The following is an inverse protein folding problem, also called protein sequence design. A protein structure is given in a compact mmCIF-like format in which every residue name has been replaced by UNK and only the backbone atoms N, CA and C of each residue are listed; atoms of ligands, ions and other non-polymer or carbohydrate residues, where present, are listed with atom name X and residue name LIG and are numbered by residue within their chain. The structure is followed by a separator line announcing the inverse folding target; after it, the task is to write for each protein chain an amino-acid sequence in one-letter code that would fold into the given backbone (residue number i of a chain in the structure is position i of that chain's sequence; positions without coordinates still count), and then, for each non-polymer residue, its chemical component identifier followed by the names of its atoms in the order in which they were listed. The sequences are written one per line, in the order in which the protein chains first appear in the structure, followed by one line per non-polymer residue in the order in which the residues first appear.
data_IF_184788422775
#
_entry.id   IF_184788422775
#
_cell.length_a   1.000
_cell.length_b   1.000
_cell.length_c   1.000
_cell.angle_alpha   90.00
_cell.angle_beta   90.00
_cell.angle_gamma   90.00
#
_symmetry.space_group_name_H-M   'P 1'
#
loop_
_entity.id
_entity.type
_entity.pdbx_description
1 polymer ?
#
# COMPACT_ATOMS: atom_id res chain seq x y z
N UNK A 1 -17.80 -8.18 4.97
CA UNK A 1 -16.56 -7.49 4.04
C UNK A 1 -16.95 -7.43 2.40
N UNK A 2 -17.59 -7.03 2.10
CA UNK A 2 -18.35 -7.38 0.48
C UNK A 2 -17.40 -7.62 -0.72
N UNK A 3 -17.95 -8.30 -1.72
CA UNK A 3 -16.76 -8.49 -2.47
C UNK A 3 -15.89 -7.21 -3.49
N UNK A 4 -17.60 -6.19 -3.84
CA UNK A 4 -16.72 -5.44 -3.96
C UNK A 4 -15.96 -4.02 -3.25
N UNK A 5 -16.33 -4.27 -2.07
CA UNK A 5 -15.32 -3.59 -1.47
C UNK A 5 -13.77 -2.97 -1.68
N UNK A 6 -13.76 -1.90 -2.03
CA UNK A 6 -12.29 -1.03 -2.59
C UNK A 6 -11.26 -0.77 -1.56
N UNK A 7 -10.20 -1.95 -1.38
CA UNK A 7 -9.34 -1.15 -0.76
C UNK A 7 -8.15 -0.74 -1.12
N UNK A 8 -7.37 0.28 -0.70
CA UNK A 8 -6.55 0.55 -1.24
C UNK A 8 -5.07 0.94 -0.63
N UNK A 9 -4.05 0.13 -0.91
CA UNK A 9 -2.68 0.28 0.42
C UNK A 9 -2.05 1.63 -0.08
N UNK A 10 -1.25 2.12 0.96
CA UNK A 10 -0.33 3.11 0.55
C UNK A 10 0.77 3.17 1.25
N UNK A 11 1.55 2.99 0.45
CA UNK A 11 3.24 2.68 0.79
C UNK A 11 4.02 3.57 0.54
N UNK A 12 4.67 4.32 1.61
CA UNK A 12 5.81 5.31 1.34
C UNK A 12 7.41 4.84 0.84
N UNK A 13 7.44 5.15 -0.02
CA UNK A 13 9.14 4.67 -0.31
C UNK A 13 10.54 6.27 -0.27
N UNK A 14 11.21 5.62 0.19
CA UNK A 14 12.35 6.69 0.50
C UNK A 14 13.81 6.18 0.63
N UNK A 15 14.13 6.03 -0.58
CA UNK A 15 15.31 5.57 -0.32
C UNK A 15 15.55 4.12 -0.32
N UNK A 16 15.05 3.24 -0.78
CA UNK A 16 14.73 1.96 0.01
C UNK A 16 13.71 1.12 -1.35
N UNK A 17 13.48 1.70 -2.43
CA UNK A 17 12.66 0.74 -3.51
C UNK A 17 12.92 -0.65 -3.32
N UNK A 18 13.81 -1.62 -3.50
CA UNK A 18 13.69 -3.04 -2.59
C UNK A 18 12.67 -3.46 -1.87
N UNK A 19 12.80 -2.68 -0.38
CA UNK A 19 12.10 -3.17 0.14
C UNK A 19 10.24 -2.32 -0.50
N UNK A 20 10.35 -1.60 -0.49
CA UNK A 20 9.32 -1.46 -1.47
C UNK A 20 8.42 -2.28 -2.04
N UNK A 21 9.62 -2.85 -3.28
CA UNK A 21 9.01 -3.63 -4.14
C UNK A 21 8.68 -5.35 -3.87
N UNK A 22 9.07 -5.72 -2.47
CA UNK A 22 9.01 -6.30 -2.19
C UNK A 22 7.83 -6.68 -1.22
N UNK A 23 7.50 -5.77 -0.75
CA UNK A 23 5.70 -5.80 0.03
C UNK A 23 4.77 -5.70 -1.07
N UNK A 24 5.23 -4.78 -2.16
CA UNK A 24 4.30 -4.81 -3.28
C UNK A 24 4.03 -6.00 -3.90
N UNK A 25 5.05 -6.86 -4.25
CA UNK A 25 5.02 -8.08 -4.91
C UNK A 25 4.47 -9.05 -3.68
N UNK A 26 4.45 -9.31 -2.78
CA UNK A 26 3.87 -10.03 -1.82
C UNK A 26 2.05 -9.54 -1.93
N UNK A 27 2.00 -8.34 -2.05
CA UNK A 27 0.21 -8.28 -2.85
C UNK A 27 0.17 -8.27 -3.92
N UNK A 28 0.31 -8.36 -4.77
CA UNK A 28 0.50 -9.15 -6.91
C UNK A 28 -0.65 -9.58 -6.77
N UNK A 29 -1.36 -10.64 -6.00
CA UNK A 29 -2.33 -11.71 -5.52
C UNK A 29 -3.42 -11.72 -5.02
N UNK A 30 -2.99 -10.69 -4.03
CA UNK A 30 -4.53 -10.22 -3.03
C UNK A 30 -5.70 -10.30 -3.79
N UNK A 31 -6.48 -10.85 -2.92
CA UNK A 31 -8.22 -10.91 -3.11
C UNK A 31 -8.87 -9.96 -2.43
N UNK A 32 -8.09 -8.91 -1.40
CA UNK A 32 -8.37 -7.99 -0.65
C UNK A 32 -8.06 -6.85 -1.12
N UNK A 33 -6.71 -6.37 -1.41
CA UNK A 33 -6.75 -5.23 -1.95
C UNK A 33 -6.88 -4.91 -3.43
N UNK A 34 -7.48 -4.09 -3.60
CA UNK A 34 -7.48 -3.58 -5.55
C UNK A 34 -6.25 -2.63 -5.68
N UNK A 35 -6.21 -1.44 -5.30
CA UNK A 35 -5.43 -0.72 -5.58
C UNK A 35 -3.85 -0.59 -5.01
N UNK A 36 -2.58 -0.82 -4.99
CA UNK A 36 -1.66 0.11 -4.25
C UNK A 36 -1.17 1.33 -4.76
N UNK A 37 -0.52 1.91 -4.06
CA UNK A 37 -0.45 3.50 -4.42
C UNK A 37 1.25 3.52 -3.10
N UNK A 38 1.85 3.71 -4.42
CA UNK A 38 3.36 3.46 -4.41
C UNK A 38 3.80 5.22 -4.22
N UNK A 39 4.30 5.99 -2.99
CA UNK A 39 4.28 7.60 -3.12
C UNK A 39 5.62 7.28 -2.53
N UNK A 40 6.49 7.91 -3.81
CA UNK A 40 8.00 7.86 -4.13
C UNK A 40 8.54 9.35 -3.05
N UNK A 41 8.85 9.59 -2.01
CA UNK A 41 8.96 10.67 -1.18
C UNK A 41 10.42 11.41 -1.23
N UNK A 42 10.19 11.66 -2.60
CA UNK A 42 11.65 12.66 -3.04
C UNK A 42 13.16 11.80 -2.89
N UNK A 43 12.58 10.49 -3.35
CA UNK A 43 14.13 9.99 -2.97
C UNK A 43 15.50 10.40 -3.87
N UNK A 44 16.16 10.52 -3.40
CA UNK A 44 17.58 10.96 -3.47
C UNK A 44 18.43 10.16 -3.97
N UNK A 45 18.27 7.96 -4.22
CA UNK A 45 19.11 7.49 -5.02
C UNK A 45 18.33 6.92 -6.19
N UNK A 46 18.24 6.01 -6.45
CA UNK A 46 18.12 5.58 -7.81
C UNK A 46 16.18 4.70 -7.94
N UNK A 47 15.88 5.26 -6.64
CA UNK A 47 14.73 3.97 -6.18
C UNK A 47 13.39 4.80 -7.35
N UNK A 48 13.41 5.88 -7.72
CA UNK A 48 12.39 6.53 -8.29
C UNK A 48 12.34 5.54 -10.28
N UNK A 49 13.74 5.43 -10.56
CA UNK A 49 13.93 4.69 -11.69
C UNK A 49 13.79 3.51 -11.46
N UNK A 50 13.87 2.74 -10.47
CA UNK A 50 13.74 1.20 -10.12
C UNK A 50 12.42 1.00 -10.19
N UNK A 51 11.11 2.06 -9.14
CA UNK A 51 10.19 1.72 -9.16
C UNK A 51 9.05 1.74 -10.24
N UNK A 52 9.65 3.02 -11.38
CA UNK A 52 8.90 3.13 -12.54
C UNK A 52 9.19 1.99 -13.67
N UNK A 53 10.26 1.23 -13.12
CA UNK A 53 10.40 -0.01 -14.00
C UNK A 53 9.98 -1.27 -13.52
N UNK A 54 9.68 -1.50 -12.21
CA UNK A 54 8.92 -2.29 -11.33
C UNK A 54 7.07 -2.26 -11.76
N UNK A 55 6.69 -1.02 -11.86
CA UNK A 55 5.60 -0.72 -12.52
C UNK A 55 4.94 -1.06 -13.66
N UNK A 56 6.15 -0.63 -14.58
CA UNK A 56 5.67 -1.72 -16.05
C UNK A 56 5.91 -2.78 -15.74
N UNK A 57 6.59 -3.61 -15.20
CA UNK A 57 6.49 -5.26 -15.42
C UNK A 57 5.38 -5.88 -14.40
N UNK A 58 5.26 -5.36 -13.24
CA UNK A 58 3.81 -5.27 -12.58
C UNK A 58 2.55 -5.55 -13.72
N UNK A 59 2.57 -4.16 -14.36
CA UNK A 59 1.21 -4.10 -15.09
C UNK A 59 0.94 -5.24 -16.21
N UNK A 60 2.44 -5.43 -16.76
CA UNK A 60 2.78 -6.11 -18.31
C UNK A 60 2.19 -7.65 -17.89
N UNK A 61 2.05 -8.10 -16.42
CA UNK A 61 1.54 -9.31 -15.82
C UNK A 61 0.02 -9.61 -16.15
N UNK A 62 -0.02 -9.11 -15.43
CA UNK A 62 -2.01 -9.27 -15.99
C UNK A 62 -2.60 -7.39 -16.23
N UNK A 63 -1.84 -7.77 -17.97
CA UNK A 63 -3.13 -5.84 -18.73
C UNK A 63 -4.22 -5.72 -18.60
N UNK A 64 -5.44 -6.82 -18.55
CA UNK A 64 -6.65 -6.58 -19.07
C UNK A 64 -7.80 -7.43 -17.61
N UNK A 65 -6.75 -7.75 -16.48
CA UNK A 65 -7.96 -8.09 -15.95
C UNK A 65 -7.96 -7.53 -14.51
N UNK A 66 -9.49 -7.24 -14.49
CA UNK A 66 -10.17 -6.24 -13.44
C UNK A 66 -10.17 -6.41 -12.47
N UNK A 67 -9.71 -7.74 -11.99
CA UNK A 67 -10.24 -8.69 -10.66
C UNK A 67 -8.38 -8.03 -10.12
N UNK A 68 -7.47 -7.87 -11.01
CA UNK A 68 -6.20 -7.47 -10.49
C UNK A 68 -5.75 -6.62 -9.96
N UNK A 69 -4.92 -6.79 -9.02
CA UNK A 69 -4.20 -5.63 -8.19
C UNK A 69 -4.02 -4.52 -9.19
N UNK A 70 -4.30 -3.08 -9.28
CA UNK A 70 -4.00 -1.81 -9.78
C UNK A 70 -2.47 -1.25 -8.78
N UNK A 71 -1.43 -1.20 -9.88
CA UNK A 71 -0.49 0.07 -9.15
C UNK A 71 -0.26 0.94 -9.46
N UNK A 72 0.03 2.29 -8.86
CA UNK A 72 -0.21 3.45 -8.88
C UNK A 72 0.96 4.01 -8.28
N UNK A 73 1.98 4.58 -9.20
CA UNK A 73 3.45 5.59 -8.61
C UNK A 73 3.13 6.97 -9.08
N UNK A 74 3.51 7.55 -7.77
CA UNK A 74 3.98 9.04 -8.05
C UNK A 74 5.02 9.80 -7.45
N UNK A 75 5.77 10.69 -7.38
CA UNK A 75 6.66 11.22 -6.22
C UNK A 75 6.46 12.54 -5.97
N UNK A 76 6.70 12.85 -4.80
CA UNK A 76 6.37 14.02 -4.45
C UNK A 76 7.70 15.17 -4.65
N UNK A 77 7.63 16.19 -4.70
CA UNK A 77 8.31 17.53 -5.33
C UNK A 77 9.34 17.71 -3.83
N UNK A 78 9.05 17.40 -2.99
CA UNK A 78 10.23 17.35 -1.66
C UNK A 78 9.69 16.39 -0.66
N UNK A 79 10.43 16.37 -0.05
CA UNK A 79 10.26 15.33 1.41
C UNK A 79 10.00 15.52 2.57
N UNK A 80 8.57 16.35 2.55
CA UNK A 80 8.28 16.77 3.56
C UNK A 80 8.12 15.63 4.82
N UNK A 81 8.50 14.63 5.27
CA UNK A 81 8.57 13.69 6.24
C UNK A 81 7.66 12.24 5.85
N UNK A 82 7.43 11.29 6.80
CA UNK A 82 6.60 10.53 7.11
C UNK A 82 4.75 10.63 6.64
N UNK A 83 4.44 11.77 7.66
CA UNK A 83 3.09 12.41 7.72
C UNK A 83 2.60 12.90 6.59
N UNK A 84 3.26 13.82 5.68
CA UNK A 84 3.25 14.46 4.67
C UNK A 84 3.37 13.49 3.16
N UNK A 85 4.68 12.91 3.24
CA UNK A 85 4.14 11.49 2.45
C UNK A 85 3.16 10.98 2.01
N UNK A 86 2.39 10.05 3.12
CA UNK A 86 1.39 9.85 3.70
C UNK A 86 -0.11 10.04 2.60
N UNK A 87 -0.13 10.99 3.54
CA UNK A 87 -1.39 11.85 3.36
C UNK A 87 -1.03 12.60 2.02
N UNK A 88 -0.23 12.55 1.00
CA UNK A 88 -0.04 12.35 -0.40
C UNK A 88 -1.13 11.95 -1.42
N UNK A 89 -0.25 10.15 -0.54
CA UNK A 89 -0.81 9.00 -1.26
C UNK A 89 -2.29 9.09 -0.75
N UNK A 90 -3.02 8.73 0.57
CA UNK A 90 -4.34 9.26 1.05
C UNK A 90 -4.99 10.28 0.16
N UNK A 91 -4.57 11.34 -0.29
CA UNK A 91 -5.17 12.06 -0.97
C UNK A 91 -5.21 11.74 -2.36
N UNK A 92 -4.28 11.19 -2.98
CA UNK A 92 -5.01 10.10 -4.29
C UNK A 92 -5.87 9.35 -4.49
N UNK A 93 -5.76 8.70 -3.21
CA UNK A 93 -6.58 7.60 -3.14
C UNK A 93 -7.41 7.81 -3.36
N UNK A 94 -8.14 8.85 -2.31
CA UNK A 94 -9.44 10.23 -2.08
C UNK A 94 -10.25 10.36 -3.49
N UNK A 95 -9.23 10.74 -4.12
CA UNK A 95 -9.38 11.84 -5.43
C UNK A 95 -9.75 11.02 -6.93
N UNK A 96 -9.36 10.17 -6.54
CA UNK A 96 -9.26 9.36 -7.88
C UNK A 96 -9.68 7.59 -7.78
N UNK A 97 -9.77 7.35 -6.67
CA UNK A 97 -9.57 5.56 -6.17
C UNK A 97 -11.07 5.14 -5.96
N UNK A 98 -11.68 6.43 -4.88
CA UNK A 98 -12.78 5.70 -4.01
C UNK A 98 -13.01 4.70 -3.83
N UNK A 99 -11.75 4.76 -2.36
CA UNK A 99 -11.73 3.64 -1.74
C UNK A 99 -12.93 3.51 -0.49
N UNK A 100 -12.81 2.58 -0.33
CA UNK A 100 -13.59 2.09 1.04
C UNK A 100 -13.04 2.10 2.28
N UNK A 101 -11.84 1.69 2.06
CA UNK A 101 -10.86 1.77 3.52
C UNK A 101 -9.08 1.82 2.73
N UNK A 102 -8.69 2.19 3.50
CA UNK A 102 -7.12 2.76 2.86
C UNK A 102 -6.31 2.14 4.48
N UNK A 103 -5.38 1.35 3.81
CA UNK A 103 -3.98 0.97 4.49
C UNK A 103 -3.00 1.37 4.06
N UNK A 104 -2.38 2.20 5.92
CA UNK A 104 -1.05 3.10 5.74
C UNK A 104 -0.09 1.67 6.19
N UNK A 105 1.28 1.28 5.25
CA UNK A 105 1.88 0.35 5.47
C UNK A 105 3.40 0.65 4.84
N UNK A 106 4.00 0.43 6.19
CA UNK A 106 5.62 0.53 6.13
C UNK A 106 6.14 -0.72 5.32
N UNK A 107 7.20 0.33 4.37
CA UNK A 107 7.83 -1.03 3.20
C UNK A 107 7.99 -2.71 3.97
N UNK A 108 8.67 -2.27 5.24
CA UNK A 108 9.18 -3.17 5.82
C UNK A 108 8.32 -4.42 6.85
N UNK A 109 6.87 -3.95 6.60
CA UNK A 109 6.00 -4.73 7.01
C UNK A 109 5.77 -6.08 5.98
N UNK A 110 5.51 -7.29 6.60
CA UNK A 110 4.64 -8.50 6.43
C UNK A 110 3.47 -8.64 6.68
N UNK A 111 1.57 -8.58 5.48
CA UNK A 111 0.47 -8.33 6.10
C UNK A 111 -0.04 -9.28 5.25
N UNK A 112 -0.99 -10.45 5.37
CA UNK A 112 -1.68 -11.13 4.77
C UNK A 112 -2.88 -10.46 4.68
N UNK A 113 -3.94 -11.21 3.63
CA UNK A 113 -5.12 -10.88 3.49
C UNK A 113 -6.35 -11.00 4.51
N UNK A 114 -5.73 -12.36 5.24
CA UNK A 114 -6.59 -12.57 6.53
C UNK A 114 -6.16 -11.49 7.35
N UNK A 115 -5.40 -10.98 7.86
CA UNK A 115 -5.00 -9.75 9.22
C UNK A 115 -5.78 -8.64 8.24
N UNK A 116 -5.63 -8.27 7.25
CA UNK A 116 -6.67 -7.05 6.67
C UNK A 116 -8.05 -7.07 6.73
N UNK A 117 -8.68 -8.57 6.61
CA UNK A 117 -9.86 -8.73 6.66
C UNK A 117 -10.22 -8.44 8.39
N UNK A 118 -9.23 -9.08 9.29
CA UNK A 118 -9.75 -8.99 10.33
C UNK A 118 -9.50 -7.44 10.84
N UNK A 119 -8.49 -6.66 10.39
CA UNK A 119 -9.04 -5.35 10.87
C UNK A 119 -9.72 -4.78 10.43
N UNK A 120 -10.09 -4.61 9.16
CA UNK A 120 -11.59 -4.01 8.23
C UNK A 120 -12.76 -4.44 9.01
N UNK A 121 -13.02 -5.60 9.39
CA UNK A 121 -14.20 -6.44 9.94
C UNK A 121 -14.04 -6.00 11.40
N UNK A 122 -13.07 -6.06 11.90
CA UNK A 122 -12.94 -5.07 13.60
C UNK A 122 -13.72 -3.34 13.34
N UNK A 123 -13.38 -2.79 12.55
CA UNK A 123 -13.63 -1.81 12.48
C UNK A 123 -14.86 -1.17 11.62
N UNK A 124 -15.30 -2.08 11.17
CA UNK A 124 -17.14 -2.27 10.91
C UNK A 124 -18.15 -2.30 11.83
N UNK A 125 -17.06 -2.94 12.62
CA UNK A 125 -17.92 -3.82 14.65
C UNK A 125 -18.06 -2.40 15.61
N UNK A 126 -17.76 -1.03 14.79
CA UNK A 126 -17.45 -0.03 15.64
C UNK A 126 -18.19 1.69 15.45
N UNK A 127 -19.06 1.75 15.68
CA UNK A 127 -19.80 3.09 14.98
C UNK A 127 -19.41 4.10 15.06
N UNK A 128 -18.31 4.38 15.83
CA UNK A 128 -17.45 5.46 15.58
C UNK A 128 -16.23 4.82 15.66
N UNK A 129 -15.38 4.03 14.91
CA UNK A 129 -14.31 3.43 14.41
C UNK A 129 -14.06 3.92 13.37
N UNK A 130 -12.73 5.42 13.31
CA UNK A 130 -12.16 5.69 12.28
C UNK A 130 -10.76 5.20 11.77
N UNK A 131 -10.29 4.20 12.86
CA UNK A 131 -8.42 3.85 12.81
C UNK A 131 -9.05 2.55 13.52
N UNK A 132 -8.31 1.76 13.06
CA UNK A 132 -7.63 0.56 13.57
C UNK A 132 -6.50 0.03 12.73
N UNK A 133 -5.14 -0.78 13.85
CA UNK A 133 -4.35 -1.16 14.26
C UNK A 133 -4.01 -2.79 13.69
N UNK A 134 -3.51 -3.37 13.28
CA UNK A 134 -3.03 -4.69 13.72
C UNK A 134 -1.85 -4.39 14.92
N UNK A 135 -1.96 -5.32 15.47
CA UNK A 135 -0.94 -5.87 16.51
C UNK A 135 0.45 -6.21 15.55
N UNK A 136 1.61 -5.60 15.81
CA UNK A 136 2.83 -5.57 15.49
C UNK A 136 3.57 -7.04 16.48
N UNK A 137 3.59 -8.14 15.90
CA UNK A 137 4.16 -9.24 16.78
C UNK A 137 5.93 -8.73 15.71
N UNK A 138 6.47 -8.61 16.44
CA UNK A 138 7.66 -8.17 16.46
C UNK A 138 8.49 -9.89 16.84
N UNK A 139 8.46 -10.89 16.66
CA UNK A 139 9.17 -11.68 16.55
C UNK A 139 10.84 -10.93 17.04
N UNK A 140 11.23 -11.36 17.91
CA UNK A 140 12.44 -11.15 18.33
C UNK A 140 13.12 -12.82 18.56
N UNK A 141 13.89 -12.01 17.48
CA UNK A 141 15.28 -13.62 17.21
C UNK A 141 16.10 -13.40 18.18
N UNK A 142 15.82 -14.10 18.95
CA UNK A 142 16.76 -14.27 19.96
C UNK A 142 17.86 -14.61 19.14
N UNK A 143 18.88 -14.05 19.32
CA UNK A 143 20.36 -14.10 18.84
C UNK A 143 21.17 -14.61 20.18
#
# INVERSE_FOLDING_TARGET
MDADTNICAVILNYNDAQTTMKLTESWKNSKVIRNIIIVDNCSTDDSWEKLGEFKEEFASDHPDDPDKVQLHLFRTTENGGYGSGNQAGIDYAVQYLEPDYIIIANPDVQVSDACILRVADALEKQEDGAVASAMVVLSLIHI
#
